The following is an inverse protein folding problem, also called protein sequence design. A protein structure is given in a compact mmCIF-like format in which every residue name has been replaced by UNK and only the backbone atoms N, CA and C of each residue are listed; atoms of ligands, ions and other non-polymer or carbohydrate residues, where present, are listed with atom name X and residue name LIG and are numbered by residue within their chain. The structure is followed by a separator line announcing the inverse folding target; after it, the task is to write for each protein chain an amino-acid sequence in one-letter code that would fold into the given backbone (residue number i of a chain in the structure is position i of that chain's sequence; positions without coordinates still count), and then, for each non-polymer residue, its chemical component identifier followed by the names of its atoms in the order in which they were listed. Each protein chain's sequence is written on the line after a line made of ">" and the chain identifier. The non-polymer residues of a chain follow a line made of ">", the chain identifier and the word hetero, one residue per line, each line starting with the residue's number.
data_IF_811214414579
#
_entry.id   IF_811214414579
#
_cell.length_a   1.000
_cell.length_b   1.000
_cell.length_c   1.000
_cell.angle_alpha   90.00
_cell.angle_beta   90.00
_cell.angle_gamma   90.00
#
_symmetry.space_group_name_H-M   'P 1'
#
loop_
_entity.id
_entity.type
_entity.pdbx_description
1 polymer ?
#
# COMPACT_ATOMS: atom_id res chain seq x y z
N UNK A 1 -15.01 -20.46 1.46
CA UNK A 1 -13.54 -21.06 1.11
C UNK A 1 -12.49 -21.27 2.44
N UNK A 2 -11.80 -22.27 2.20
CA UNK A 2 -10.91 -22.11 2.77
C UNK A 2 -9.48 -21.74 2.44
N UNK A 3 -8.75 -20.91 2.99
CA UNK A 3 -7.56 -20.12 2.31
C UNK A 3 -6.45 -20.37 3.11
N UNK A 4 -5.64 -20.85 2.45
CA UNK A 4 -3.82 -20.76 3.22
C UNK A 4 -3.51 -19.38 2.88
N UNK A 5 -3.14 -17.92 3.46
CA UNK A 5 -2.63 -17.20 3.06
C UNK A 5 -1.70 -17.12 4.05
N UNK A 6 -0.25 -16.92 3.27
CA UNK A 6 0.92 -16.88 3.24
C UNK A 6 1.97 -14.68 2.95
N UNK A 7 2.43 -14.58 4.47
CA UNK A 7 2.76 -13.32 5.02
C UNK A 7 4.48 -13.63 5.24
N UNK A 8 5.32 -12.54 4.94
CA UNK A 8 6.61 -12.43 5.27
C UNK A 8 6.42 -11.72 6.52
N UNK A 9 5.43 -11.17 7.12
CA UNK A 9 5.37 -10.03 8.25
C UNK A 9 3.96 -10.55 8.88
N UNK A 10 3.88 -9.99 10.34
CA UNK A 10 2.81 -9.84 11.09
C UNK A 10 1.80 -8.41 10.12
N UNK A 11 0.98 -8.41 10.07
CA UNK A 11 -0.71 -7.63 9.68
C UNK A 11 -0.62 -6.73 10.39
N UNK A 12 -0.26 -6.72 11.39
CA UNK A 12 -1.18 -6.16 12.62
C UNK A 12 0.23 -6.02 13.91
N UNK A 13 0.51 -4.72 14.38
CA UNK A 13 -0.14 -3.68 14.21
C UNK A 13 0.06 -2.67 12.85
N UNK A 14 -1.43 -2.52 11.69
CA UNK A 14 -0.98 -1.68 11.05
C UNK A 14 -0.05 -0.42 10.30
N UNK A 15 1.07 -0.69 10.53
CA UNK A 15 2.03 0.40 10.61
C UNK A 15 2.34 1.01 9.85
N UNK A 16 2.21 0.27 8.18
CA UNK A 16 3.14 0.42 6.87
C UNK A 16 1.29 -0.14 5.92
N UNK A 17 1.76 0.94 4.51
CA UNK A 17 0.66 0.36 3.97
C UNK A 17 0.33 -0.98 3.46
N UNK A 18 1.36 -1.61 3.47
CA UNK A 18 1.72 -2.82 3.05
C UNK A 18 0.80 -3.82 4.17
N UNK A 19 1.10 -3.33 5.74
CA UNK A 19 0.20 -4.13 6.94
C UNK A 19 -0.86 -4.19 6.73
N UNK A 20 -1.25 -2.39 6.75
CA UNK A 20 -2.63 -1.97 6.58
C UNK A 20 -3.49 -2.76 5.69
N UNK A 21 -3.23 -2.84 4.14
CA UNK A 21 -3.91 -3.88 3.33
C UNK A 21 -4.36 -5.09 3.65
N UNK A 22 -3.11 -5.85 4.35
CA UNK A 22 -3.74 -7.53 4.59
C UNK A 22 -4.03 -7.34 5.17
N UNK A 23 -3.80 -6.90 6.66
CA UNK A 23 -4.96 -6.71 7.99
C UNK A 23 -6.53 -6.46 7.52
N UNK A 24 -6.58 -5.57 6.86
CA UNK A 24 -8.15 -4.98 6.29
C UNK A 24 -8.90 -6.14 5.09
N UNK A 25 -7.69 -6.72 4.33
CA UNK A 25 -8.19 -7.80 3.37
C UNK A 25 -8.87 -8.99 3.94
N UNK A 26 -8.01 -9.73 5.24
CA UNK A 26 -7.68 -10.48 5.95
C UNK A 26 -9.70 -10.35 6.73
N UNK A 27 -9.41 -9.75 7.43
CA UNK A 27 -10.76 -8.96 8.43
C UNK A 27 -11.95 -9.52 7.36
N UNK A 28 -11.98 -8.54 6.10
CA UNK A 28 -12.92 -8.58 5.12
C UNK A 28 -13.60 -9.84 4.95
N UNK A 29 -12.64 -10.59 4.33
CA UNK A 29 -12.96 -11.96 3.92
C UNK A 29 -13.09 -12.71 5.06
N UNK A 30 -12.71 -12.82 5.93
CA UNK A 30 -13.41 -13.45 7.46
C UNK A 30 -14.58 -12.77 7.60
N UNK A 31 -14.96 -12.19 7.57
CA UNK A 31 -16.61 -11.15 8.21
C UNK A 31 -17.51 -11.66 6.84
N UNK A 32 -17.09 -12.07 5.43
CA UNK A 32 -17.42 -12.71 4.86
C UNK A 32 -18.10 -14.33 4.60
N UNK A 33 -17.14 -14.63 5.93
CA UNK A 33 -17.25 -16.29 6.09
C UNK A 33 -16.15 -17.17 5.67
N UNK A 34 -15.09 -16.56 4.90
CA UNK A 34 -13.89 -17.40 4.24
C UNK A 34 -13.59 -17.95 6.01
N UNK A 35 -13.03 -18.89 5.94
CA UNK A 35 -12.13 -19.76 6.73
C UNK A 35 -10.58 -19.08 6.63
N UNK A 36 -10.05 -19.18 7.21
CA UNK A 36 -8.05 -18.53 6.39
C UNK A 36 -7.24 -18.94 8.03
N UNK A 37 -6.74 -19.72 6.95
CA UNK A 37 -5.45 -20.44 7.85
C UNK A 37 -4.15 -19.29 7.61
N UNK A 38 -3.65 -18.22 8.42
CA UNK A 38 -2.49 -17.55 8.11
C UNK A 38 -1.35 -18.37 8.37
N UNK A 39 -0.31 -18.25 7.74
CA UNK A 39 0.84 -18.65 7.79
C UNK A 39 2.08 -17.31 8.06
N UNK A 40 2.08 -17.00 9.04
CA UNK A 40 3.25 -15.66 9.13
C UNK A 40 5.00 -16.34 9.65
N UNK A 41 5.77 -15.80 8.93
CA UNK A 41 7.16 -15.84 8.59
C UNK A 41 7.54 -14.55 9.66
N UNK A 42 7.73 -14.04 10.57
CA UNK A 42 8.26 -12.78 10.94
C UNK A 42 9.22 -12.41 12.14
N UNK A 43 10.13 -11.28 11.68
CA UNK A 43 11.39 -11.34 12.51
C UNK A 43 11.35 -11.24 13.72
N UNK A 44 10.23 -10.31 13.93
CA UNK A 44 9.85 -9.63 15.59
C UNK A 44 8.80 -11.29 16.36
N UNK A 45 9.08 -11.00 17.36
CA UNK A 45 8.00 -11.79 18.25
C UNK A 45 6.63 -10.91 18.03
N UNK A 46 5.46 -11.11 17.69
CA UNK A 46 4.52 -11.36 18.04
C UNK A 46 3.73 -11.00 19.41
N UNK A 47 3.42 -9.81 19.62
CA UNK A 47 2.68 -9.82 21.01
C UNK A 47 1.36 -10.70 21.38
N UNK A 48 1.62 -10.86 22.91
CA UNK A 48 0.18 -11.75 22.83
C UNK A 48 -1.42 -10.85 22.60
N UNK A 49 -1.17 -10.21 22.57
CA UNK A 49 -2.49 -8.83 22.24
C UNK A 49 -2.89 -8.58 20.87
N UNK A 50 -1.34 -8.55 20.45
CA UNK A 50 -1.45 -8.52 18.41
C UNK A 50 -2.11 -9.81 18.29
N UNK A 51 -1.55 -10.82 19.04
CA UNK A 51 -2.30 -12.13 18.32
C UNK A 51 -3.51 -12.34 18.63
N UNK A 52 -4.21 -11.88 19.87
CA UNK A 52 -5.06 -12.48 19.84
C UNK A 52 -6.21 -11.59 18.83
N UNK A 53 -5.60 -10.16 18.79
CA UNK A 53 -6.28 -9.11 17.36
C UNK A 53 -6.16 -10.41 16.09
N UNK A 54 -5.49 -10.90 15.99
CA UNK A 54 -5.43 -11.34 14.18
C UNK A 54 -6.53 -12.89 14.77
N UNK A 55 -6.49 -13.59 15.95
CA UNK A 55 -7.00 -14.63 16.20
C UNK A 55 -8.62 -14.81 16.03
N UNK A 56 -9.25 -13.03 16.21
CA UNK A 56 -10.20 -12.39 16.60
C UNK A 56 -11.06 -13.09 15.51
N UNK A 57 -10.37 -13.13 14.14
CA UNK A 57 -11.38 -13.52 13.08
C UNK A 57 -10.70 -14.74 12.36
N UNK A 58 -9.62 -15.41 12.51
CA UNK A 58 -8.90 -16.43 11.65
C UNK A 58 -9.46 -17.81 11.98
N UNK A 59 -9.24 -18.56 11.16
CA UNK A 59 -9.55 -20.21 11.89
C UNK A 59 -8.36 -20.22 12.79
N UNK A 60 -7.09 -20.25 11.75
CA UNK A 60 -5.95 -20.50 12.45
C UNK A 60 -4.72 -19.54 12.31
N UNK A 61 -4.02 -19.28 13.47
CA UNK A 61 -2.42 -18.25 13.11
C UNK A 61 -1.55 -19.08 13.51
N UNK A 62 -0.40 -19.17 12.27
CA UNK A 62 0.37 -20.13 12.62
C UNK A 62 1.64 -18.70 12.56
N UNK A 63 2.46 -18.54 13.44
CA UNK A 63 3.35 -17.87 13.53
C UNK A 63 4.75 -18.46 13.55
N UNK A 64 6.20 -18.68 12.81
CA UNK A 64 7.41 -18.87 12.53
C UNK A 64 8.18 -18.03 12.93
N UNK A 65 9.14 -18.25 13.99
CA UNK A 65 10.68 -16.34 13.60
C UNK A 65 11.42 -16.78 12.18
N UNK A 66 11.78 -15.63 11.81
CA UNK A 66 12.37 -15.39 10.81
C UNK A 66 13.50 -15.48 11.31
N UNK A 67 15.01 -16.23 10.83
CA UNK A 67 16.58 -15.30 11.04
C UNK A 67 16.53 -14.21 11.01
N UNK A 68 17.33 -13.37 12.04
CA UNK A 68 18.16 -11.78 11.67
C UNK A 68 18.84 -11.52 10.48
N UNK A 69 18.96 -10.87 10.26
CA UNK A 69 19.78 -10.07 8.84
C UNK A 69 20.97 -10.22 8.52
N UNK A 70 21.57 -9.80 10.35
CA UNK A 70 23.04 -10.17 10.63
C UNK A 70 23.85 -11.85 11.01
N UNK A 71 22.81 -12.36 10.59
CA UNK A 71 22.70 -13.75 11.05
C UNK A 71 24.13 -14.33 10.09
N UNK A 72 25.24 -14.94 10.38
CA UNK A 72 25.98 -15.70 9.58
C UNK A 72 25.29 -16.56 8.31
N UNK A 73 24.37 -17.49 8.51
CA UNK A 73 23.59 -18.03 7.43
C UNK A 73 22.95 -17.37 6.66
N UNK A 74 22.49 -16.58 6.88
CA UNK A 74 21.87 -15.13 6.24
C UNK A 74 22.92 -13.83 5.14
N UNK A 75 24.34 -14.09 5.48
CA UNK A 75 25.24 -13.57 4.76
C UNK A 75 26.20 -14.53 3.68
N UNK A 76 25.97 -15.76 4.52
CA UNK A 76 26.47 -16.87 3.77
C UNK A 76 25.22 -17.02 2.43
N UNK A 77 24.08 -17.00 2.83
CA UNK A 77 23.23 -17.66 1.50
C UNK A 77 23.08 -16.47 0.46
N UNK A 78 23.23 -14.82 1.33
CA UNK A 78 23.40 -13.59 0.28
C UNK A 78 24.15 -14.09 -0.86
N UNK A 79 25.49 -14.27 -0.64
CA UNK A 79 27.24 -14.66 -1.62
C UNK A 79 26.32 -15.90 -2.35
N UNK A 80 26.23 -16.97 -1.83
CA UNK A 80 26.30 -18.02 -2.12
C UNK A 80 25.11 -19.04 -2.98
N UNK A 81 24.07 -18.51 -2.53
CA UNK A 81 22.48 -18.89 -2.65
C UNK A 81 22.05 -18.40 -4.37
N UNK A 82 21.61 -20.00 -4.93
CA UNK A 82 21.39 -19.48 -6.36
C UNK A 82 20.10 -17.90 -6.72
N UNK A 83 19.58 -17.75 -4.92
CA UNK A 83 18.60 -16.91 -4.93
C UNK A 83 18.94 -15.38 -4.92
N UNK A 84 18.33 -14.44 -5.25
CA UNK A 84 18.96 -13.27 -4.94
C UNK A 84 18.42 -12.25 -3.25
N UNK A 85 19.68 -11.61 -3.02
CA UNK A 85 19.92 -11.19 -1.60
C UNK A 85 18.62 -11.77 -0.76
N UNK A 86 17.21 -10.09 -1.81
CA UNK A 86 16.15 -10.56 -0.93
C UNK A 86 15.13 -11.90 -0.88
N UNK A 87 15.03 -12.64 -1.42
CA UNK A 87 14.66 -14.12 -1.80
C UNK A 87 15.89 -14.96 -0.83
N UNK A 88 16.96 -15.28 -0.55
CA UNK A 88 17.46 -15.15 0.10
C UNK A 88 17.36 -15.16 1.90
N UNK A 89 17.33 -13.85 1.93
CA UNK A 89 16.64 -13.41 3.51
C UNK A 89 15.57 -14.01 3.90
N UNK A 90 14.14 -13.86 2.70
CA UNK A 90 13.46 -13.93 3.45
C UNK A 90 12.43 -15.29 3.40
N UNK A 91 13.34 -16.12 2.30
CA UNK A 91 13.64 -18.21 1.83
C UNK A 91 14.72 -19.00 3.04
N UNK A 92 14.51 -19.63 2.61
CA UNK A 92 15.45 -20.51 3.33
C UNK A 92 14.68 -21.03 4.54
N UNK A 93 14.38 -21.38 5.12
CA UNK A 93 13.78 -21.42 6.33
C UNK A 93 13.16 -23.09 6.28
N UNK A 94 14.04 -24.01 6.86
CA UNK A 94 13.80 -25.78 6.62
C UNK A 94 12.21 -25.40 7.77
N UNK A 95 12.32 -25.11 8.64
CA UNK A 95 10.90 -25.03 9.63
C UNK A 95 9.59 -24.25 8.96
N UNK A 96 9.80 -23.29 7.68
CA UNK A 96 8.69 -23.03 7.04
C UNK A 96 8.25 -23.95 6.37
N UNK A 97 9.17 -24.52 5.59
CA UNK A 97 9.06 -24.91 4.21
C UNK A 97 8.46 -26.54 4.71
N UNK A 98 8.86 -27.22 5.66
CA UNK A 98 8.21 -28.11 6.53
C UNK A 98 6.50 -28.20 7.24
N UNK A 99 6.43 -26.91 7.69
CA UNK A 99 5.26 -26.54 8.17
C UNK A 99 4.28 -26.16 7.17
N UNK A 100 4.65 -25.65 5.62
CA UNK A 100 3.73 -25.82 4.87
C UNK A 100 3.28 -27.16 3.80
N UNK A 101 4.80 -27.99 3.91
CA UNK A 101 4.77 -29.29 3.73
C UNK A 101 3.36 -29.99 4.12
N UNK A 102 3.41 -29.82 5.74
CA UNK A 102 2.41 -30.55 6.31
C UNK A 102 0.92 -29.77 5.74
N UNK A 103 0.84 -28.55 5.55
CA UNK A 103 -0.18 -27.79 5.05
C UNK A 103 -1.16 -28.28 4.12
N UNK A 104 -0.03 -28.63 3.07
CA UNK A 104 -0.34 -28.91 1.77
C UNK A 104 -0.84 -30.60 1.57
N UNK A 105 -0.94 -31.08 3.14
CA UNK A 105 -1.31 -32.26 3.21
C UNK A 105 -2.97 -32.02 3.41
N UNK A 106 -3.66 -30.94 3.54
CA UNK A 106 -4.79 -31.00 3.59
C UNK A 106 -5.55 -29.89 2.37
N UNK A 107 -6.71 -30.18 2.26
CA UNK A 107 -7.33 -29.41 1.18
C UNK A 107 -7.73 -28.06 1.20
N UNK A 108 -7.33 -27.13 0.36
CA UNK A 108 -7.36 -25.80 0.18
C UNK A 108 -7.87 -25.45 -1.01
N UNK A 109 -8.68 -24.64 -0.70
CA UNK A 109 -9.96 -23.71 -2.50
C UNK A 109 -8.67 -22.49 -2.75
N UNK A 110 -7.67 -21.98 -1.74
CA UNK A 110 -7.23 -20.71 -2.30
C UNK A 110 -5.81 -21.09 -1.99
N UNK A 111 -4.57 -21.08 -2.06
CA UNK A 111 -3.33 -20.78 -1.29
C UNK A 111 -2.58 -19.15 -1.89
N UNK A 112 -2.53 -18.27 -1.02
CA UNK A 112 -2.00 -17.20 -1.45
C UNK A 112 -0.72 -17.03 -1.03
N UNK A 113 -0.24 -16.46 -1.64
CA UNK A 113 1.67 -15.92 -1.26
C UNK A 113 2.14 -14.22 -1.55
N UNK A 114 2.19 -14.19 -0.79
CA UNK A 114 2.15 -12.91 -0.35
C UNK A 114 4.19 -12.41 -0.82
N UNK A 115 4.29 -11.23 -2.26
CA UNK A 115 5.41 -11.35 -2.42
C UNK A 115 6.48 -12.48 -2.92
N UNK A 116 7.07 -11.82 -4.19
CA UNK A 116 8.09 -13.02 -4.93
C UNK A 116 9.09 -13.66 -4.04
N UNK A 117 9.41 -12.57 -2.95
CA UNK A 117 10.58 -12.33 -2.30
C UNK A 117 10.62 -13.72 -1.01
N UNK A 118 9.25 -14.08 -0.86
CA UNK A 118 9.04 -14.78 0.02
C UNK A 118 9.02 -16.40 -0.40
N UNK A 119 8.63 -16.41 -1.70
CA UNK A 119 8.33 -17.82 -2.16
C UNK A 119 8.99 -19.06 -2.23
N UNK A 120 10.48 -18.68 -2.22
CA UNK A 120 11.41 -20.04 -2.12
C UNK A 120 11.39 -21.10 -1.31
N UNK A 121 10.81 -21.13 0.03
CA UNK A 121 10.49 -22.25 1.07
C UNK A 121 9.04 -22.84 0.41
N UNK A 122 7.97 -22.77 -0.58
CA UNK A 122 7.17 -23.00 -0.70
C UNK A 122 7.03 -23.81 -2.22
N UNK A 123 7.93 -23.33 -3.64
CA UNK A 123 8.24 -23.82 -4.50
C UNK A 123 8.23 -25.61 -4.60
N UNK A 124 8.98 -25.81 -3.99
CA UNK A 124 8.85 -27.31 -3.98
C UNK A 124 7.53 -27.96 -3.82
N UNK A 125 7.09 -27.86 -3.05
CA UNK A 125 5.75 -28.11 -2.19
C UNK A 125 4.54 -28.10 -3.34
N UNK A 126 4.35 -27.03 -3.90
CA UNK A 126 3.60 -26.08 -4.84
C UNK A 126 3.66 -27.02 -6.30
N UNK A 127 4.82 -27.38 -6.88
CA UNK A 127 4.99 -28.01 -7.94
C UNK A 127 4.81 -29.33 -8.17
N UNK A 128 5.22 -29.79 -6.54
CA UNK A 128 4.90 -31.24 -6.62
C UNK A 128 3.73 -31.50 -6.28
N UNK A 129 2.52 -30.89 -5.72
CA UNK A 129 1.50 -31.21 -5.81
C UNK A 129 0.46 -30.72 -6.70
N UNK A 130 1.16 -29.76 -7.86
CA UNK A 130 0.68 -29.23 -8.69
C UNK A 130 -0.93 -28.47 -8.06
N UNK A 131 -0.49 -27.94 -7.06
CA UNK A 131 -1.41 -26.57 -6.17
C UNK A 131 -1.78 -25.50 -6.46
N UNK A 132 -2.72 -24.87 -7.32
CA UNK A 132 -2.86 -23.96 -7.85
C UNK A 132 -2.78 -22.43 -6.60
N UNK A 133 -2.02 -21.52 -6.87
CA UNK A 133 -1.87 -20.32 -6.05
C UNK A 133 -1.98 -19.26 -6.35
N UNK A 134 -2.26 -17.82 -5.55
CA UNK A 134 -2.68 -16.99 -6.19
C UNK A 134 -1.16 -15.89 -5.77
N UNK A 135 0.17 -15.18 -6.80
CA UNK A 135 1.23 -14.73 -6.17
C UNK A 135 0.58 -12.91 -5.96
N UNK A 136 -0.07 -12.53 -4.72
CA UNK A 136 -0.11 -10.90 -4.85
C UNK A 136 1.44 -10.07 -4.40
N UNK A 137 1.69 -9.24 -5.17
CA UNK A 137 2.92 -8.18 -5.37
C UNK A 137 2.26 -6.96 -5.32
N UNK A 138 2.89 -5.92 -4.29
CA UNK A 138 2.52 -4.92 -3.84
C UNK A 138 3.60 -3.59 -4.62
N UNK A 139 4.80 -3.91 -5.07
CA UNK A 139 5.43 -3.46 -5.78
C UNK A 139 6.30 -4.53 -7.17
N UNK A 140 6.79 -3.69 -8.03
CA UNK A 140 7.89 -4.63 -8.74
C UNK A 140 9.48 -4.80 -8.20
N UNK A 141 9.46 -5.57 -7.30
CA UNK A 141 10.97 -4.94 -6.28
C UNK A 141 12.08 -5.26 -6.96
N UNK A 142 11.89 -5.32 -8.57
CA UNK A 142 12.85 -5.47 -9.56
C UNK A 142 13.29 -3.97 -9.83
N UNK A 143 12.45 -3.08 -10.02
CA UNK A 143 12.15 -1.78 -9.84
C UNK A 143 12.28 -0.98 -8.71
N UNK A 144 12.14 -1.08 -7.58
CA UNK A 144 12.15 -0.63 -6.45
C UNK A 144 14.05 -0.76 -5.96
N UNK A 145 14.85 -1.74 -6.33
CA UNK A 145 15.82 -2.35 -5.68
C UNK A 145 17.14 -1.00 -6.18
N UNK A 146 16.58 -0.26 -6.88
CA UNK A 146 17.23 0.91 -7.57
C UNK A 146 17.18 1.90 -5.96
N UNK A 147 16.14 2.03 -6.11
CA UNK A 147 15.56 2.92 -4.41
C UNK A 147 16.47 2.76 -3.23
N UNK A 148 16.64 1.73 -2.94
CA UNK A 148 16.84 1.04 -1.75
C UNK A 148 18.53 0.30 -1.74
N UNK A 149 19.12 0.71 -3.47
CA UNK A 149 19.94 0.70 -3.07
C UNK A 149 21.36 2.36 -3.17
N UNK A 150 20.32 3.03 -3.79
CA UNK A 150 20.69 4.29 -3.63
C UNK A 150 21.55 4.50 -2.14
N UNK A 151 21.19 4.07 -1.33
CA UNK A 151 21.74 4.55 0.15
C UNK A 151 23.26 3.96 0.20
N UNK A 152 23.96 2.61 -0.73
CA UNK A 152 25.40 2.02 -0.67
C UNK A 152 26.17 2.11 -1.31
N UNK A 153 27.58 2.47 -1.08
CA UNK A 153 28.90 3.04 -1.37
C UNK A 153 28.91 2.62 -2.69
N UNK A 154 29.06 3.76 -3.81
CA UNK A 154 29.54 3.71 -5.16
C UNK A 154 30.44 2.50 -5.71
N UNK A 155 31.53 1.86 -5.36
CA UNK A 155 31.86 0.61 -5.28
C UNK A 155 31.34 -0.56 -4.81
N UNK A 156 29.99 -0.65 -4.35
CA UNK A 156 29.17 -1.91 -4.33
C UNK A 156 28.02 -2.07 -5.82
N UNK A 157 28.05 -1.02 -6.89
CA UNK A 157 27.52 -0.84 -7.28
C UNK A 157 27.24 -2.34 -8.54
N UNK A 158 28.66 -3.06 -8.48
CA UNK A 158 28.64 -4.03 -9.96
C UNK A 158 27.32 -5.25 -9.14
N UNK A 159 27.88 -5.15 -7.59
CA UNK A 159 27.23 -6.30 -7.10
C UNK A 159 25.29 -5.97 -6.90
N UNK A 160 25.04 -5.02 -6.85
CA UNK A 160 24.10 -4.61 -6.83
C UNK A 160 23.33 -4.65 -8.14
N UNK A 161 23.86 -4.45 -9.28
CA UNK A 161 23.19 -4.73 -10.51
C UNK A 161 22.95 -6.20 -10.93
N UNK A 162 24.06 -7.01 -10.28
CA UNK A 162 24.19 -8.74 -10.39
C UNK A 162 22.76 -8.92 -9.74
N UNK A 163 22.65 -8.35 -8.27
CA UNK A 163 21.47 -8.78 -7.22
C UNK A 163 20.31 -8.51 -8.22
N UNK A 164 20.38 -7.36 -8.69
CA UNK A 164 18.97 -6.85 -9.99
C UNK A 164 18.54 -7.66 -10.70
N UNK A 165 19.48 -8.36 -11.34
CA UNK A 165 19.61 -9.21 -12.73
C UNK A 165 19.09 -10.30 -12.16
N UNK A 166 19.97 -10.74 -10.61
CA UNK A 166 19.22 -12.20 -10.25
C UNK A 166 17.69 -12.11 -9.98
N UNK A 167 17.36 -10.80 -9.06
CA UNK A 167 15.74 -10.86 -9.00
C UNK A 167 15.09 -10.38 -10.13
N UNK A 168 15.42 -10.15 -11.42
CA UNK A 168 14.58 -10.13 -12.45
C UNK A 168 14.44 -11.17 -12.82
N UNK A 169 15.04 -12.34 -12.95
CA UNK A 169 15.03 -13.60 -12.91
C UNK A 169 14.31 -14.56 -12.38
N UNK A 170 14.53 -14.24 -11.10
CA UNK A 170 13.32 -14.70 -10.33
C UNK A 170 11.69 -14.52 -9.97
N UNK A 171 11.59 -13.04 -9.80
CA UNK A 171 9.99 -12.57 -10.28
C UNK A 171 9.93 -13.11 -11.49
N UNK A 172 10.20 -13.22 -12.77
CA UNK A 172 9.66 -13.91 -13.94
C UNK A 172 9.53 -15.24 -13.60
N UNK A 173 10.38 -15.85 -12.73
CA UNK A 173 10.35 -17.70 -12.54
C UNK A 173 8.96 -17.72 -11.63
N UNK A 174 8.92 -16.91 -10.66
CA UNK A 174 8.02 -16.74 -9.71
C UNK A 174 6.57 -16.52 -9.89
N UNK A 175 6.06 -15.62 -11.23
CA UNK A 175 4.94 -15.19 -11.74
C UNK A 175 4.80 -16.18 -12.47
N UNK A 176 5.44 -16.40 -13.48
CA UNK A 176 5.37 -17.33 -14.39
C UNK A 176 4.74 -18.50 -13.79
N UNK A 177 5.02 -18.73 -12.41
CA UNK A 177 4.37 -20.69 -11.63
C UNK A 177 2.81 -20.13 -11.03
N UNK A 178 3.03 -18.68 -10.69
CA UNK A 178 1.37 -18.47 -9.63
C UNK A 178 0.40 -18.64 -10.80
N UNK A 179 -0.63 -19.01 -10.89
CA UNK A 179 -2.06 -19.58 -11.12
C UNK A 179 -2.37 -18.01 -11.41
N UNK A 180 -2.69 -17.82 -10.90
CA UNK A 180 -3.02 -15.93 -11.00
C UNK A 180 -1.72 -14.82 -10.24
N UNK A 181 -1.56 -13.68 -10.45
CA UNK A 181 -1.04 -12.71 -10.25
C UNK A 181 -1.97 -11.35 -9.77
N UNK A 182 -1.79 -11.25 -8.73
CA UNK A 182 -2.36 -9.69 -8.53
C UNK A 182 -0.86 -8.57 -8.07
N UNK A 183 -1.85 -7.22 -9.02
CA UNK A 183 -1.40 -6.03 -8.68
C UNK A 183 -1.88 -5.22 -7.93
N UNK A 184 -1.67 -4.27 -7.66
CA UNK A 184 -2.40 -3.23 -6.80
C UNK A 184 -2.40 -2.19 -7.32
N UNK A 185 -2.09 -1.80 -8.59
CA UNK A 185 -2.43 -0.57 -9.28
C UNK A 185 -2.65 -1.47 -10.47
N UNK A 186 -3.11 -0.32 -12.34
CA UNK A 186 -3.08 -0.85 -13.01
C UNK A 186 -1.69 -0.91 -13.91
N UNK A 187 -0.97 0.29 -13.36
CA UNK A 187 0.23 0.65 -13.87
C UNK A 187 1.61 -0.55 -13.53
N UNK A 188 0.95 -0.99 -12.43
CA UNK A 188 1.76 -2.30 -12.14
C UNK A 188 1.48 -3.22 -12.79
N UNK A 189 -0.14 -3.80 -12.86
CA UNK A 189 -0.08 -4.74 -13.38
C UNK A 189 0.02 -5.13 -15.04
N UNK A 190 0.07 -3.99 -15.55
CA UNK A 190 1.01 -3.66 -17.41
C UNK A 190 2.72 -4.19 -17.01
N UNK A 191 3.31 -4.06 -16.07
CA UNK A 191 4.93 -4.22 -15.92
C UNK A 191 4.53 -5.77 -15.81
N UNK A 192 3.78 -6.21 -14.33
CA UNK A 192 3.65 -7.62 -14.11
C UNK A 192 3.45 -8.49 -15.08
N UNK A 193 2.51 -7.88 -15.94
CA UNK A 193 2.20 -8.52 -17.26
C UNK A 193 3.33 -9.23 -18.20
N UNK A 194 3.47 -8.21 -18.41
CA UNK A 194 5.29 -8.09 -19.14
C UNK A 194 6.14 -9.42 -18.45
N UNK A 195 6.21 -9.46 -17.45
CA UNK A 195 6.73 -10.20 -16.43
C UNK A 195 6.34 -11.60 -16.53
N UNK A 196 4.86 -12.02 -16.26
CA UNK A 196 4.43 -12.80 -15.98
C UNK A 196 4.40 -13.58 -17.10
N UNK A 197 3.74 -13.20 -18.13
CA UNK A 197 3.54 -13.41 -19.47
C UNK A 197 1.71 -14.36 -19.57
N UNK A 198 1.68 -13.26 -18.84
CA UNK A 198 -0.16 -13.79 -18.26
C UNK A 198 -0.92 -12.64 -17.67
N UNK A 199 -1.90 -12.16 -18.11
CA UNK A 199 -2.61 -11.37 -17.62
C UNK A 199 -3.10 -11.48 -15.93
N UNK A 200 -2.49 -10.36 -15.72
CA UNK A 200 -2.68 -9.92 -14.18
C UNK A 200 -3.60 -8.98 -13.57
N UNK A 201 -4.36 -9.62 -12.17
CA UNK A 201 -5.73 -9.13 -12.22
C UNK A 201 -5.29 -7.99 -11.28
N UNK A 202 -6.00 -7.11 -11.26
CA UNK A 202 -5.96 -5.58 -10.15
C UNK A 202 -6.37 -5.66 -8.83
N UNK A 203 -6.32 -5.79 -7.72
CA UNK A 203 -6.71 -5.42 -6.40
C UNK A 203 -6.31 -4.46 -5.84
N UNK A 204 -7.29 -3.29 -5.42
CA UNK A 204 -7.06 -1.96 -5.44
C UNK A 204 -6.53 -1.98 -4.24
N UNK A 205 -6.03 -0.88 -3.16
CA UNK A 205 -5.72 -0.95 -2.11
C UNK A 205 -6.95 0.35 -1.92
N UNK A 206 -7.67 -0.16 -0.29
CA UNK A 206 -8.54 0.46 0.39
C UNK A 206 -8.28 1.45 1.09
N UNK A 207 -9.37 2.07 2.08
CA UNK A 207 -9.58 2.81 2.75
C UNK A 207 -10.52 2.20 3.82
N UNK A 208 -10.60 2.23 5.06
CA UNK A 208 -11.64 2.37 5.91
C UNK A 208 -12.64 3.00 6.23
N UNK A 209 -13.58 3.52 4.85
CA UNK A 209 -14.56 4.09 4.58
C UNK A 209 -15.72 4.82 5.77
N UNK A 210 -15.87 3.79 6.83
CA UNK A 210 -16.62 3.99 7.82
C UNK A 210 -16.13 4.85 8.95
N UNK A 211 -14.51 4.35 9.25
CA UNK A 211 -13.59 5.11 10.26
C UNK A 211 -13.15 6.45 9.58
N UNK A 212 -13.17 6.79 8.24
CA UNK A 212 -13.05 8.06 7.88
C UNK A 212 -14.68 9.27 7.84
N UNK A 213 -15.49 8.68 7.47
CA UNK A 213 -16.53 9.13 7.20
C UNK A 213 -16.78 9.60 8.71
N UNK A 214 -16.17 9.79 9.74
CA UNK A 214 -16.59 10.05 11.16
C UNK A 214 -15.95 11.41 11.32
N UNK A 215 -15.09 11.90 10.35
CA UNK A 215 -14.08 13.17 10.29
C UNK A 215 -15.36 14.22 9.56
N UNK A 216 -15.54 15.43 10.46
CA UNK A 216 -15.98 16.33 10.07
C UNK A 216 -15.08 17.66 9.50
N UNK A 217 -14.77 17.63 8.62
CA UNK A 217 -13.62 19.06 8.00
C UNK A 217 -14.78 20.27 8.43
N UNK A 218 -13.77 21.50 9.22
CA UNK A 218 -14.44 22.34 9.53
C UNK A 218 -13.40 23.65 8.77
N UNK A 219 -14.36 23.94 7.33
CA UNK A 219 -13.86 24.86 6.70
C UNK A 219 -13.88 26.44 6.98
N UNK A 220 -13.93 26.76 8.80
CA UNK A 220 -13.45 27.57 9.21
C UNK A 220 -12.41 28.00 9.69
N UNK A 221 -11.69 26.83 9.79
CA UNK A 221 -10.19 26.79 10.50
C UNK A 221 -8.98 27.50 9.06
N UNK A 222 -9.90 27.77 7.96
CA UNK A 222 -8.79 27.67 6.91
C UNK A 222 -7.70 27.13 6.70
N UNK A 223 -7.88 25.53 7.41
CA UNK A 223 -6.47 24.64 7.34
C UNK A 223 -6.13 23.82 6.76
N UNK A 224 -5.22 24.33 5.64
CA UNK A 224 -4.23 23.32 4.52
C UNK A 224 -3.94 22.10 4.94
N UNK A 225 -4.30 20.91 4.79
CA UNK A 225 -3.70 19.41 5.35
C UNK A 225 -2.63 19.08 4.14
N UNK A 226 -1.61 18.86 4.74
CA UNK A 226 -0.44 17.92 3.99
C UNK A 226 -0.15 16.71 4.97
N UNK A 227 -0.12 15.70 4.41
CA UNK A 227 0.12 14.36 5.65
C UNK A 227 1.44 13.57 4.28
N UNK A 228 2.17 12.77 5.04
CA UNK A 228 3.35 12.78 4.84
C UNK A 228 4.36 11.49 5.20
N UNK A 229 4.60 10.82 4.87
CA UNK A 229 6.32 9.90 5.22
C UNK A 229 7.42 10.66 4.38
N UNK A 230 7.98 11.13 5.56
CA UNK A 230 9.30 12.11 5.02
C UNK A 230 10.35 11.35 4.09
N UNK A 231 10.45 10.38 4.63
CA UNK A 231 11.46 9.04 4.23
C UNK A 231 11.33 8.95 2.59
N UNK A 232 10.40 9.48 2.17
CA UNK A 232 9.87 9.17 0.58
C UNK A 232 10.03 10.53 -0.14
N UNK A 233 11.48 10.79 -0.92
CA UNK A 233 11.98 11.47 -1.21
C UNK A 233 10.38 12.63 -2.26
N UNK A 234 9.58 11.87 -3.16
CA UNK A 234 8.39 12.65 -3.41
C UNK A 234 7.71 13.51 -2.14
N UNK A 235 7.29 13.11 -1.19
CA UNK A 235 6.56 13.49 0.23
C UNK A 235 7.81 14.94 0.42
N UNK A 236 8.90 14.79 0.70
CA UNK A 236 9.49 16.09 0.66
C UNK A 236 9.59 16.83 -0.54
N UNK A 237 9.58 16.57 -1.71
CA UNK A 237 9.44 17.67 -3.16
C UNK A 237 8.33 18.09 -2.66
N UNK A 238 7.62 17.22 -2.68
CA UNK A 238 5.54 18.05 -2.47
C UNK A 238 6.07 19.25 -1.62
N UNK A 239 6.09 19.12 -0.22
CA UNK A 239 6.29 20.33 0.74
C UNK A 239 6.83 21.43 0.69
N UNK A 240 8.09 21.26 0.14
CA UNK A 240 9.17 22.17 0.15
C UNK A 240 8.91 23.07 -0.86
N UNK A 241 7.99 22.40 -2.62
CA UNK A 241 7.87 22.92 -3.18
C UNK A 241 6.43 23.95 -2.57
N UNK A 242 5.73 23.11 -1.69
CA UNK A 242 3.99 24.00 -1.52
C UNK A 242 4.73 24.89 -0.31
N UNK A 243 5.69 24.95 0.47
CA UNK A 243 6.07 25.97 1.20
C UNK A 243 7.03 26.93 0.55
N UNK A 244 7.80 27.21 -0.30
CA UNK A 244 8.46 27.64 -1.29
C UNK A 244 7.53 28.95 -2.23
N UNK A 245 6.59 27.71 -2.71
CA UNK A 245 6.14 28.50 -3.56
C UNK A 245 4.76 28.77 -4.23
N UNK A 246 3.87 27.61 -3.09
CA UNK A 246 2.57 27.79 -3.34
C UNK A 246 1.79 29.09 -1.96
N UNK A 247 2.36 28.60 -0.80
CA UNK A 247 1.47 28.92 0.64
C UNK A 247 1.82 30.35 0.27
N UNK A 248 3.19 30.97 0.10
CA UNK A 248 3.12 32.75 0.10
C UNK A 248 1.92 33.08 -1.35
N UNK A 249 1.64 32.32 -2.23
CA UNK A 249 0.70 33.05 -2.94
C UNK A 249 -0.28 32.93 -2.46
N UNK A 250 -1.14 31.54 -1.70
CA UNK A 250 -2.26 31.43 -1.21
C UNK A 250 -2.44 32.80 0.06
N UNK A 251 -1.50 33.21 0.80
CA UNK A 251 -1.55 34.56 1.77
C UNK A 251 -1.46 35.22 0.86
N UNK A 252 -1.40 35.88 0.06
CA UNK A 252 -1.97 36.69 -0.79
C UNK A 252 -2.93 37.41 -0.29
N UNK A 253 -4.19 35.98 -0.70
CA UNK A 253 -5.42 36.07 -1.03
C UNK A 253 -6.03 35.56 0.32
N UNK A 254 -5.59 34.57 0.89
CA UNK A 254 -6.41 33.93 2.24
C UNK A 254 -4.88 34.26 3.39
N UNK A 255 -4.75 35.53 4.12
CA UNK A 255 -3.89 35.68 5.39
C UNK A 255 -3.70 35.30 6.24
N UNK A 256 -4.77 34.92 6.38
CA UNK A 256 -5.54 33.68 8.05
C UNK A 256 -4.97 32.18 7.88
N UNK A 257 -5.01 31.85 6.14
CA UNK A 257 -4.58 30.11 6.11
C UNK A 257 -3.42 29.90 6.65
N UNK A 258 -3.53 28.38 7.24
CA UNK A 258 -2.58 27.85 7.95
C UNK A 258 -2.73 26.60 6.95
N UNK A 259 -1.26 26.10 7.12
CA UNK A 259 -0.68 24.96 6.75
C UNK A 259 -0.82 23.90 8.23
N UNK A 260 -1.10 22.86 7.71
CA UNK A 260 -0.67 21.75 8.75
C UNK A 260 0.03 20.29 8.21
N UNK A 261 0.83 20.36 8.42
CA UNK A 261 1.83 19.75 7.60
C UNK A 261 2.47 18.59 8.82
N UNK A 262 1.97 16.86 8.74
CA UNK A 262 1.43 16.08 9.18
C UNK A 262 2.35 14.58 8.64
N UNK A 263 3.00 13.94 9.68
CA UNK A 263 3.71 12.23 9.14
C UNK A 263 4.55 12.10 9.77
N UNK A 264 5.47 10.77 9.38
CA UNK A 264 6.37 10.81 10.04
C UNK A 264 7.82 10.88 9.28
N UNK A 265 8.99 11.08 10.03
CA UNK A 265 10.05 10.97 9.04
C UNK A 265 10.70 12.87 8.89
N UNK A 266 10.37 13.94 9.64
CA UNK A 266 10.70 15.28 9.42
C UNK A 266 11.94 15.36 9.60
N UNK A 267 12.51 15.93 8.50
CA UNK A 267 13.85 16.52 8.87
C UNK A 267 14.34 17.73 9.64
N UNK A 268 15.51 17.46 10.44
CA UNK A 268 15.63 18.14 12.07
C UNK A 268 15.28 19.94 10.96
N UNK A 269 16.07 20.02 10.27
CA UNK A 269 15.91 21.24 9.31
C UNK A 269 15.00 22.23 8.95
N UNK A 270 13.58 21.23 9.12
CA UNK A 270 12.55 22.41 8.31
C UNK A 270 11.99 23.51 9.30
N UNK A 271 11.96 23.26 10.53
CA UNK A 271 11.14 24.51 11.58
C UNK A 271 12.03 25.77 11.22
N UNK A 272 13.38 25.46 11.22
CA UNK A 272 14.51 26.93 11.13
C UNK A 272 14.60 26.91 9.84
N UNK A 273 14.35 26.26 8.53
CA UNK A 273 13.84 26.68 7.59
C UNK A 273 12.83 27.87 7.49
N UNK A 274 11.61 27.13 6.99
CA UNK A 274 10.31 27.75 7.49
C UNK A 274 9.88 27.95 8.57
N UNK A 275 9.95 29.28 9.27
CA UNK A 275 9.78 29.83 10.52
C UNK A 275 8.24 30.66 10.38
N UNK A 276 7.48 30.50 9.37
CA UNK A 276 6.25 31.35 9.49
C UNK A 276 5.18 30.85 10.01
N UNK A 277 4.51 31.53 11.30
CA UNK A 277 3.51 30.67 12.40
C UNK A 277 2.41 30.58 12.02
N UNK A 278 2.21 30.80 10.60
CA UNK A 278 1.20 29.90 9.89
C UNK A 278 1.50 28.13 9.34
N UNK A 279 2.48 27.84 9.48
CA UNK A 279 3.54 26.45 9.36
C UNK A 279 3.16 25.70 11.06
N UNK A 280 2.41 25.27 10.69
CA UNK A 280 1.88 23.96 11.92
C UNK A 280 2.88 22.54 11.46
N UNK A 281 3.35 22.55 12.39
CA UNK A 281 4.32 21.20 12.21
C UNK A 281 3.93 20.17 13.33
N UNK A 282 2.80 19.89 12.63
CA UNK A 282 2.38 18.52 13.91
C UNK A 282 2.85 17.45 14.02
N UNK A 283 4.00 16.69 13.27
CA UNK A 283 4.54 15.57 13.22
C UNK A 283 4.01 14.54 13.31
N UNK A 284 4.22 13.09 13.74
CA UNK A 284 3.36 11.91 14.30
C UNK A 284 2.23 11.93 14.47
N UNK A 285 0.73 11.87 13.86
CA UNK A 285 -0.38 12.17 15.20
C UNK A 285 -1.11 10.66 14.99
N UNK A 286 -1.26 10.18 16.27
CA UNK A 286 -2.16 8.99 16.27
C UNK A 286 -3.16 8.89 15.68
N UNK A 287 -4.39 10.19 15.78
CA UNK A 287 -5.47 9.89 15.46
C UNK A 287 -5.73 10.46 14.54
N UNK A 288 -5.98 10.44 12.95
CA UNK A 288 -5.85 11.18 11.67
C UNK A 288 -7.39 11.78 11.82
N UNK A 289 -7.88 11.12 12.25
CA UNK A 289 -9.78 11.75 11.88
C UNK A 289 -9.77 13.00 12.61
N UNK A 290 -9.49 13.40 13.92
CA UNK A 290 -9.43 14.63 15.25
C UNK A 290 -8.58 15.61 14.01
N UNK A 291 -7.30 15.63 13.78
CA UNK A 291 -6.56 16.52 12.40
C UNK A 291 -7.47 16.38 11.01
N UNK A 292 -7.94 15.42 10.04
CA UNK A 292 -8.74 15.83 8.78
C UNK A 292 -9.97 16.82 9.54
N UNK A 293 -10.54 16.59 10.74
CA UNK A 293 -11.57 17.17 11.14
C UNK A 293 -11.45 18.71 11.33
N UNK A 294 -10.06 18.81 11.85
CA UNK A 294 -9.77 20.48 11.74
C UNK A 294 -9.15 21.40 10.75
N UNK A 295 -9.78 20.57 9.74
CA UNK A 295 -9.00 21.16 8.38
C UNK A 295 -10.02 21.42 7.67
N UNK A 296 -9.38 22.11 6.50
CA UNK A 296 -10.47 22.49 5.55
C UNK A 296 -10.40 22.09 4.11
N UNK A 297 -9.04 21.86 3.97
CA UNK A 297 -8.82 21.54 2.40
C UNK A 297 -7.39 20.82 2.68
N UNK A 298 -7.31 19.64 1.74
CA UNK A 298 -5.97 18.65 1.60
C UNK A 298 -5.63 19.06 0.32
N UNK A 299 -3.92 19.50 0.70
CA UNK A 299 -3.24 19.90 -0.50
C UNK A 299 -2.22 18.46 -0.90
N UNK A 300 -2.47 18.07 -1.78
CA UNK A 300 -1.42 17.02 -2.66
C UNK A 300 -0.54 17.62 -4.01
N UNK A 301 0.23 18.40 -3.71
CA UNK A 301 1.07 18.86 -4.69
C UNK A 301 2.28 18.22 -5.03
N UNK A 302 1.81 16.90 -5.51
CA UNK A 302 2.84 15.84 -5.58
C UNK A 302 3.32 15.73 -7.33
N UNK A 303 4.48 16.14 -7.81
CA UNK A 303 5.01 16.03 -8.80
C UNK A 303 5.56 14.90 -9.53
N UNK A 304 6.16 13.88 -8.55
CA UNK A 304 6.05 12.72 -8.71
C UNK A 304 5.62 11.40 -7.97
N UNK A 305 6.15 10.38 -7.76
CA UNK A 305 5.90 9.01 -6.59
C UNK A 305 4.65 8.68 -7.55
N UNK A 306 5.11 6.67 -7.43
CA UNK A 306 3.92 5.83 -7.86
C UNK A 306 2.98 5.06 -6.39
N UNK A 307 2.17 4.16 -7.24
CA UNK A 307 1.61 3.67 -6.25
C UNK A 307 0.41 4.59 -5.68
N UNK A 308 -0.11 2.99 -4.91
CA UNK A 308 -1.58 3.52 -4.47
C UNK A 308 -1.57 5.08 -3.52
N UNK A 309 -2.17 6.20 -3.80
CA UNK A 309 -2.58 7.14 -3.20
C UNK A 309 -3.55 7.53 -1.88
N UNK A 310 -2.97 6.42 -1.50
CA UNK A 310 -3.42 5.69 -0.04
C UNK A 310 -3.72 7.69 0.72
N UNK A 311 -2.76 8.17 1.10
CA UNK A 311 -2.92 9.80 1.71
C UNK A 311 -4.06 10.47 1.17
N UNK A 312 -4.18 10.52 -0.14
CA UNK A 312 -5.57 11.16 -1.02
C UNK A 312 -6.70 10.50 -0.73
N UNK A 313 -6.78 9.31 -0.96
CA UNK A 313 -8.38 8.41 -0.23
C UNK A 313 -9.00 8.25 0.99
N UNK A 314 -7.49 8.58 1.96
CA UNK A 314 -7.88 9.25 3.10
C UNK A 314 -8.64 10.26 3.41
N UNK A 315 -8.09 11.18 2.59
CA UNK A 315 -8.86 12.59 2.56
C UNK A 315 -10.25 12.72 2.58
N UNK A 316 -10.15 12.43 0.97
CA UNK A 316 -11.29 12.43 0.25
C UNK A 316 -12.30 11.30 0.97
N UNK A 317 -12.00 10.42 1.61
CA UNK A 317 -13.01 9.89 2.34
C UNK A 317 -13.28 10.25 3.94
N UNK A 318 -12.48 11.00 4.17
CA UNK A 318 -13.08 12.00 5.35
C UNK A 318 -13.73 13.31 4.89
N UNK A 319 -14.33 13.62 3.17
CA UNK A 319 -15.05 14.31 2.81
C UNK A 319 -13.82 16.11 2.99
N UNK A 320 -12.39 15.73 2.69
CA UNK A 320 -11.92 17.06 2.80
C UNK A 320 -11.53 17.54 1.07
N UNK A 321 -12.38 18.99 0.77
CA UNK A 321 -11.99 19.59 -0.46
C UNK A 321 -10.54 19.00 -0.80
N UNK A 322 -10.16 19.09 -2.36
CA UNK A 322 -9.15 18.51 -2.98
C UNK A 322 -8.07 18.94 -3.28
N UNK A 323 -7.11 19.72 -3.46
CA UNK A 323 -6.44 20.68 -4.47
C UNK A 323 -5.39 19.62 -4.87
N UNK A 324 -4.47 19.40 -5.68
CA UNK A 324 -4.04 18.49 -6.29
C UNK A 324 -3.38 18.48 -7.24
N UNK A 325 -2.39 17.89 -8.23
CA UNK A 325 -1.64 17.78 -9.16
C UNK A 325 -2.19 16.56 -10.17
N UNK A 326 -2.30 16.17 -11.21
CA UNK A 326 -2.31 15.29 -12.01
C UNK A 326 -1.55 13.84 -11.31
N UNK A 327 0.02 14.09 -11.14
CA UNK A 327 -0.03 13.03 -10.10
C UNK A 327 -0.11 12.96 -8.93
N UNK A 328 -0.82 13.96 -8.32
CA UNK A 328 -1.00 13.06 -7.16
C UNK A 328 -2.19 12.43 -7.14
N UNK A 329 -3.56 12.90 -7.80
CA UNK A 329 -4.37 11.77 -8.37
C UNK A 329 -4.63 10.89 -9.17
N UNK A 330 -2.83 10.72 -9.62
CA UNK A 330 -2.56 9.65 -10.91
C UNK A 330 -3.15 8.05 -10.52
N UNK A 331 -3.85 7.06 -11.47
CA UNK A 331 -4.75 6.27 -11.03
C UNK A 331 -5.51 6.16 -10.18
N UNK A 332 -6.32 7.52 -10.04
CA UNK A 332 -7.71 7.56 -9.45
C UNK A 332 -8.73 8.02 -10.52
N UNK A 333 -9.65 7.88 -10.48
CA UNK A 333 -11.19 8.47 -11.76
C UNK A 333 -11.71 9.30 -11.45
N UNK A 334 -10.96 10.12 -11.03
CA UNK A 334 -11.58 11.44 -10.17
C UNK A 334 -11.19 12.65 -11.45
N UNK A 335 -12.42 13.45 -11.45
CA UNK A 335 -12.99 14.26 -12.31
C UNK A 335 -12.12 16.11 -12.26
N UNK A 336 -11.10 16.56 -12.51
CA UNK A 336 -10.91 17.70 -12.23
C UNK A 336 -12.59 19.11 -12.25
N UNK A 337 -12.59 19.84 -11.41
CA UNK A 337 -13.51 20.68 -11.17
C UNK A 337 -14.56 20.52 -10.50
N UNK A 338 -14.98 18.65 -10.50
CA UNK A 338 -16.41 18.14 -9.25
C UNK A 338 -15.31 17.18 -8.54
N UNK A 339 -14.85 16.56 -8.42
CA UNK A 339 -13.78 15.81 -7.62
C UNK A 339 -13.17 16.41 -6.79
N UNK A 340 -12.17 17.52 -7.69
CA UNK A 340 -10.62 17.97 -7.12
C UNK A 340 -10.83 18.92 -7.92
N UNK A 341 -9.78 20.38 -7.39
CA UNK A 341 -9.17 20.83 -7.99
C UNK A 341 -7.73 20.67 -8.81
N UNK A 342 -7.14 20.84 -9.76
CA UNK A 342 -6.46 20.55 -10.65
C UNK A 342 -5.26 21.70 -10.93
N UNK A 343 -4.12 21.81 -10.06
CA UNK A 343 -3.38 22.46 -10.94
C UNK A 343 -1.58 21.68 -11.19
N UNK A 344 -0.99 22.05 -12.18
CA UNK A 344 0.35 21.93 -12.82
C UNK A 344 1.18 22.56 -12.23
N UNK A 345 1.41 24.29 -11.90
CA UNK A 345 1.89 25.21 -11.76
C UNK A 345 1.57 25.59 -10.01
N UNK A 346 2.79 26.11 -9.27
CA UNK A 346 2.59 26.80 -8.31
C UNK A 346 1.26 27.60 -8.06
N UNK A 347 0.91 28.65 -8.91
CA UNK A 347 -0.10 29.74 -9.52
C UNK A 347 -1.49 29.05 -9.42
N UNK A 348 -1.35 27.80 -10.42
CA UNK A 348 -2.39 27.23 -10.62
C UNK A 348 -3.01 26.17 -9.26
N UNK A 349 -2.35 25.68 -8.34
CA UNK A 349 -2.29 25.06 -7.16
C UNK A 349 -3.14 26.31 -5.93
N UNK A 350 -2.04 27.25 -6.34
CA UNK A 350 -2.37 28.33 -4.95
C UNK A 350 -3.58 28.91 -4.85
N UNK A 351 -3.94 29.29 -6.50
CA UNK A 351 -5.88 29.73 -6.85
C UNK A 351 -6.60 28.25 -6.77
N UNK A 352 -6.21 27.59 -6.84
CA UNK A 352 -7.27 26.04 -6.09
C UNK A 352 -7.47 25.72 -4.71
N UNK A 353 -6.78 26.02 -3.84
CA UNK A 353 -6.57 26.79 -2.61
C UNK A 353 -7.29 27.49 -2.18
N UNK A 354 -6.84 28.62 -2.86
CA UNK A 354 -7.87 29.90 -2.13
C UNK A 354 -9.41 29.82 -2.80
N UNK A 355 -9.60 28.94 -4.35
CA UNK A 355 -10.97 28.89 -3.89
C UNK A 355 -11.49 28.23 -3.32
N UNK A 356 -11.14 27.00 -2.71
CA UNK A 356 -11.65 26.02 -2.00
C UNK A 356 -11.69 26.90 -0.33
N UNK A 357 -10.49 27.69 0.33
CA UNK A 357 -10.68 28.30 1.35
C UNK A 357 -11.92 29.62 1.18
N UNK A 358 -11.97 30.16 0.45
CA UNK A 358 -12.95 31.51 0.37
C UNK A 358 -14.05 30.95 -0.67
N UNK A 359 -14.50 29.83 -0.81
CA UNK A 359 -16.15 29.21 -1.49
C UNK A 359 -16.26 27.91 -0.81
N UNK A 360 -16.02 28.00 0.44
CA UNK A 360 -16.34 26.40 1.16
C UNK A 360 -17.78 25.60 0.89
N UNK A 361 -18.74 26.88 1.03
CA UNK A 361 -20.21 25.82 0.95
C UNK A 361 -19.94 25.72 -0.90
N UNK A 362 -19.17 26.08 -1.73
CA UNK A 362 -19.12 25.38 -3.35
C UNK A 362 -18.24 23.99 -3.31
N UNK A 363 -17.24 24.35 -2.43
CA UNK A 363 -15.94 22.93 -2.07
C UNK A 363 -16.55 22.00 -1.59
N UNK A 364 -17.99 22.17 -0.27
CA UNK A 364 -18.71 21.06 0.75
C UNK A 364 -18.97 20.01 -0.51
N UNK A 365 -19.50 19.92 -1.59
CA UNK A 365 -20.18 19.15 -2.64
C UNK A 365 -19.05 18.28 -3.48
N UNK A 366 -17.68 18.83 -3.34
CA UNK A 366 -16.29 18.48 -3.90
C UNK A 366 -15.96 17.30 -2.82
N UNK A 367 -16.16 17.69 -1.49
CA UNK A 367 -15.55 16.87 -0.76
C UNK A 367 -16.21 15.62 -0.51
N UNK A 368 -17.98 15.59 -0.94
CA UNK A 368 -18.56 14.37 -0.43
C UNK A 368 -18.74 13.61 -2.03
N UNK A 369 -18.31 14.48 -3.18
CA UNK A 369 -18.35 13.79 -3.94
C UNK A 369 -17.05 12.27 -3.83
N UNK A 370 -16.12 13.30 -3.55
CA UNK A 370 -14.38 12.36 -3.26
C UNK A 370 -14.74 11.75 -2.44
N UNK A 371 -15.59 11.40 -1.38
CA UNK A 371 -16.16 10.33 -0.56
C UNK A 371 -16.74 9.67 -0.97
N UNK A 372 -17.80 9.76 -1.82
CA UNK A 372 -18.55 9.26 -2.60
C UNK A 372 -17.57 7.93 -3.89
N UNK A 373 -16.51 8.82 -3.85
CA UNK A 373 -15.94 7.93 -5.22
C UNK A 373 -15.18 6.53 -4.24
N UNK A 374 -14.36 7.37 -3.00
CA UNK A 374 -13.69 5.88 -2.26
C UNK A 374 -14.54 5.30 -1.78
N UNK A 375 -15.65 5.48 -1.20
CA UNK A 375 -16.24 4.25 -1.07
C UNK A 375 -16.63 3.56 -1.94
N UNK A 376 -17.36 3.81 -3.04
CA UNK A 376 -17.63 3.18 -4.08
C UNK A 376 -16.47 2.64 -4.76
N UNK A 377 -15.27 3.38 -4.66
CA UNK A 377 -14.06 2.47 -5.47
C UNK A 377 -12.75 1.72 -4.75
N UNK A 378 -12.70 2.08 -3.48
CA UNK A 378 -11.76 2.07 -2.89
C UNK A 378 -11.79 2.04 -0.89
N UNK A 379 -13.23 1.21 -1.24
CA UNK A 379 -13.71 0.39 0.24
C UNK A 379 -12.62 -0.46 0.79
N UNK A 380 -12.50 -1.28 2.11
CA UNK A 380 -12.28 -2.40 2.02
C UNK A 380 -12.62 -3.81 1.38
N UNK A 381 -14.30 -3.35 1.34
CA UNK A 381 -15.40 -4.51 0.70
C UNK A 381 -15.17 -4.36 -0.59
N UNK A 382 -14.84 -3.23 -1.16
CA UNK A 382 -15.00 -3.66 -2.68
C UNK A 382 -13.23 -4.23 -3.05
N UNK A 383 -12.02 -4.19 -2.34
CA UNK A 383 -10.59 -4.73 -2.95
C UNK A 383 -10.81 -6.13 -2.41
N UNK A 384 -11.91 -6.71 -1.18
CA UNK A 384 -11.68 -7.89 -0.91
C UNK A 384 -13.17 -9.11 -1.59
N UNK A 385 -14.09 -7.73 -2.49
CA UNK A 385 -14.66 -8.25 -3.58
C UNK A 385 -13.40 -8.67 -4.91
N UNK A 386 -12.97 -7.52 -5.12
CA UNK A 386 -11.90 -8.13 -6.54
C UNK A 386 -11.67 -9.37 -6.50
N UNK A 387 -11.01 -9.61 -4.94
CA UNK A 387 -9.66 -10.97 -4.66
C UNK A 387 -11.02 -11.82 -4.59
N UNK A 388 -12.05 -11.74 -3.94
CA UNK A 388 -13.15 -13.20 -4.31
C UNK A 388 -12.69 -13.50 -5.73
N UNK A 389 -13.39 -12.51 -6.98
CA UNK A 389 -13.25 -12.72 -8.04
C UNK A 389 -12.54 -13.42 -8.66
N UNK A 390 -10.91 -13.16 -7.63
CA UNK A 390 -9.84 -13.76 -8.47
C UNK A 390 -9.64 -15.09 -8.05
N UNK A 391 -9.89 -15.27 -6.60
CA UNK A 391 -10.22 -16.65 -5.99
C UNK A 391 -11.32 -17.81 -6.76
N UNK A 392 -12.32 -17.05 -7.34
CA UNK A 392 -13.71 -17.90 -7.80
C UNK A 392 -12.80 -18.34 -9.30
N UNK A 393 -12.04 -17.51 -10.45
CA UNK A 393 -11.16 -17.74 -11.31
C UNK A 393 -10.22 -19.70 -10.71
N UNK A 394 -9.92 -19.52 -9.55
CA UNK A 394 -8.85 -21.00 -9.29
C UNK A 394 -9.75 -21.95 -9.24
N UNK A 395 -11.30 -21.74 -8.67
CA UNK A 395 -12.07 -22.83 -8.28
C UNK A 395 -12.49 -23.60 -9.94
N UNK A 396 -12.36 -24.96 -10.11
CA UNK A 396 -12.83 -25.57 -11.95
C UNK A 396 -14.51 -25.33 -11.72
N UNK A 397 -14.72 -24.19 -12.36
CA UNK A 397 -16.26 -24.01 -12.61
C UNK A 397 -16.33 -25.75 -12.75
N UNK A 398 -17.20 -25.66 -11.86
CA UNK A 398 -18.18 -26.89 -11.38
C UNK A 398 -19.05 -27.27 -12.36
N UNK A 399 -18.69 -28.08 -13.48
CA UNK A 399 -19.11 -28.34 -14.94
C UNK A 399 -21.05 -28.10 -14.90
N UNK A 400 -20.72 -27.34 -15.72
CA UNK A 400 -22.25 -27.15 -16.19
C UNK A 400 -23.01 -28.17 -16.79
N UNK A 401 -23.66 -28.83 -15.43
CA UNK A 401 -24.40 -29.93 -15.65
C UNK A 401 -24.75 -29.95 -17.47
N UNK A 402 -24.85 -30.60 -18.70
CA UNK A 402 -25.66 -30.65 -19.77
C UNK A 402 -27.26 -30.55 -19.13
N UNK A 403 -27.42 -29.83 -19.61
CA UNK A 403 -29.32 -29.79 -19.39
C UNK A 403 -29.53 -30.74 -20.68
N UNK A 404 -30.12 -32.03 -20.29
CA UNK A 404 -30.29 -33.05 -20.80
C UNK A 404 -31.90 -32.39 -20.96
N UNK A 405 -31.95 -32.56 -22.01
CA UNK A 405 -33.34 -32.44 -23.26
C UNK A 405 -33.90 -33.09 -23.36
#
# INVERSE_FOLDING_TARGET
>A
MRILWILPYSPWPATSGGKTRQFHLLRSLAARGHRITLLLHDKHPVSLTDRQVLEAFLEQLIILPRRPLRSVKTLVAGLFAPYPLLASVNGLSGALQDRFNQLLNEHWDVVQIEHSYSFQPYEDALVRKSQPFVLTEHNVESALGAATYDRLPSWALPFIRYDQWRYMRWERRVMRQATQVVAVTDSDAQVMQGIAGKPVSVVVNGVDCDHFAAAHPDPSTRRVLFLGNYEYAPNVDAIEWALDEILPKVWEHCPDARMSVCGFGMPDGWRERWQDPRIEWQGFVPNLLSLQSSCSVFLAPLRHGGGSKLKVLEALAAGLPLASTEQGVSGLDLVDGLDYLAGQTAADLANAVVRLLQFPAAAAPMGEAGRAYVRRAHDWSVAASQLEQVYASLSPLTQKEPVCV
#
